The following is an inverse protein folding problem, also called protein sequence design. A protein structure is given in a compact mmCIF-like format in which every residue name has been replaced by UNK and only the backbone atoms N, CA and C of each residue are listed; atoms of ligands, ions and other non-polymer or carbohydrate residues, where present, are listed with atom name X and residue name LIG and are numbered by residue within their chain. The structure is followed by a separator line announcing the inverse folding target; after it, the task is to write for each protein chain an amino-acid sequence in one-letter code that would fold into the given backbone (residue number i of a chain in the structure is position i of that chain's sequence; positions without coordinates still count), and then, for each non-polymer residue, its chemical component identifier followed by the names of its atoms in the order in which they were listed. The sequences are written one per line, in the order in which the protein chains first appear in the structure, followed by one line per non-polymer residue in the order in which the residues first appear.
data_IF_489858418789
#
_entry.id   IF_489858418789
#
_cell.length_a   1.000
_cell.length_b   1.000
_cell.length_c   1.000
_cell.angle_alpha   90.00
_cell.angle_beta   90.00
_cell.angle_gamma   90.00
#
_symmetry.space_group_name_H-M   'P 1'
#
loop_
_entity.id
_entity.type
_entity.pdbx_description
1 polymer ?
#
# COMPACT_ATOMS: atom_id res chain seq x y z
N UNK A 1 23.40 67.27 -18.71
CA UNK A 1 23.25 66.77 -17.46
C UNK A 1 22.14 66.08 -17.91
N UNK A 2 21.33 65.70 -18.85
CA UNK A 2 20.45 64.76 -18.92
C UNK A 2 20.51 63.72 -18.97
N UNK A 3 21.68 62.91 -19.43
CA UNK A 3 22.01 61.74 -19.72
C UNK A 3 22.65 60.98 -18.53
N UNK A 4 23.29 61.84 -17.45
CA UNK A 4 23.36 60.89 -16.42
C UNK A 4 22.27 60.51 -15.36
N UNK A 5 21.31 61.18 -15.45
CA UNK A 5 19.72 61.02 -14.50
C UNK A 5 19.25 59.88 -15.18
N UNK A 6 19.41 59.48 -17.18
CA UNK A 6 18.99 58.19 -17.66
C UNK A 6 19.40 56.91 -16.68
N UNK A 7 20.92 56.73 -16.82
CA UNK A 7 21.73 55.99 -16.28
C UNK A 7 21.09 55.41 -14.76
N UNK A 8 21.47 56.73 -14.06
CA UNK A 8 20.71 56.09 -12.70
C UNK A 8 18.96 55.19 -12.39
N UNK A 9 18.40 56.11 -13.30
CA UNK A 9 16.77 55.79 -13.38
C UNK A 9 16.46 53.77 -13.81
N UNK A 10 17.77 53.70 -14.91
CA UNK A 10 17.55 52.53 -14.97
C UNK A 10 18.45 51.75 -13.84
N UNK A 11 19.21 51.65 -13.37
CA UNK A 11 20.23 51.02 -12.23
C UNK A 11 19.06 50.74 -11.16
N UNK A 12 18.39 51.99 -10.88
CA UNK A 12 17.22 51.92 -10.09
C UNK A 12 16.31 50.40 -10.56
N UNK A 13 15.66 50.81 -11.49
CA UNK A 13 14.75 49.63 -12.14
C UNK A 13 15.42 48.42 -12.38
N UNK A 14 16.45 47.68 -12.94
CA UNK A 14 17.52 46.55 -12.52
C UNK A 14 17.98 46.00 -11.22
N UNK A 15 18.18 47.07 -10.10
CA UNK A 15 18.17 46.57 -8.70
C UNK A 15 16.74 46.67 -8.10
N UNK A 16 15.72 46.94 -8.51
CA UNK A 16 14.65 46.58 -8.31
C UNK A 16 13.56 45.43 -9.26
N UNK A 17 14.05 44.75 -10.11
CA UNK A 17 13.87 44.15 -10.62
C UNK A 17 14.88 42.99 -10.41
N UNK A 18 15.91 42.92 -9.87
CA UNK A 18 16.76 41.71 -9.53
C UNK A 18 16.13 41.15 -7.82
N UNK A 19 15.98 41.98 -7.28
CA UNK A 19 15.34 42.08 -6.27
C UNK A 19 14.30 41.21 -6.41
N UNK A 20 13.48 41.86 -7.03
CA UNK A 20 12.36 40.66 -7.21
C UNK A 20 12.30 39.55 -7.41
N UNK A 21 12.93 38.93 -8.80
CA UNK A 21 13.69 37.74 -9.43
C UNK A 21 14.68 36.67 -7.60
N UNK A 22 15.48 37.42 -6.94
CA UNK A 22 15.54 37.02 -5.52
C UNK A 22 14.81 36.40 -4.76
N UNK A 23 13.59 37.49 -5.10
CA UNK A 23 12.41 36.69 -3.89
C UNK A 23 12.04 35.86 -4.64
N UNK A 24 11.26 35.79 -6.12
CA UNK A 24 10.70 34.66 -6.73
C UNK A 24 11.57 33.36 -6.54
N UNK A 25 12.86 33.40 -6.53
CA UNK A 25 14.11 32.23 -6.65
C UNK A 25 14.36 31.86 -5.07
N UNK A 26 14.27 32.37 -4.12
CA UNK A 26 14.01 32.37 -2.96
C UNK A 26 12.78 30.97 -2.80
N UNK A 27 11.27 31.99 -2.95
CA UNK A 27 9.96 31.18 -2.84
C UNK A 27 10.06 29.94 -3.64
N UNK A 28 10.67 29.97 -4.48
CA UNK A 28 10.55 28.44 -5.23
C UNK A 28 11.73 27.65 -4.84
N UNK A 29 12.77 27.82 -4.11
CA UNK A 29 13.54 27.10 -3.52
C UNK A 29 13.08 26.53 -2.25
N UNK A 30 12.19 27.59 -1.65
CA UNK A 30 11.48 26.98 -0.17
C UNK A 30 10.52 25.91 -0.65
N UNK A 31 9.80 26.39 -1.69
CA UNK A 31 8.58 25.03 -2.49
C UNK A 31 9.05 23.96 -2.72
N UNK A 32 10.59 23.46 -3.13
CA UNK A 32 11.26 22.53 -3.95
C UNK A 32 12.17 21.64 -2.46
N UNK A 33 12.25 22.20 -1.72
CA UNK A 33 12.78 21.72 -0.22
C UNK A 33 11.11 21.48 0.78
N UNK A 34 10.24 22.06 0.73
CA UNK A 34 9.39 21.25 1.02
C UNK A 34 8.56 20.27 0.78
N UNK A 35 8.62 19.87 -0.88
CA UNK A 35 8.18 18.51 -1.24
C UNK A 35 9.22 17.78 -1.26
N UNK A 36 10.75 18.26 -1.65
CA UNK A 36 11.84 17.12 -1.42
C UNK A 36 11.66 16.32 -0.26
N UNK A 37 11.53 17.28 1.29
CA UNK A 37 11.00 16.61 2.26
C UNK A 37 9.57 15.60 2.40
N UNK A 38 8.52 15.65 1.74
CA UNK A 38 7.51 14.70 1.56
C UNK A 38 8.08 13.86 0.93
N UNK A 39 8.69 13.90 0.10
CA UNK A 39 9.06 12.04 -0.55
C UNK A 39 10.24 11.39 0.60
N UNK A 40 11.12 12.63 1.09
CA UNK A 40 12.01 12.09 2.05
C UNK A 40 11.35 10.83 3.04
N UNK A 41 10.51 11.42 3.99
CA UNK A 41 9.56 11.01 4.76
C UNK A 41 9.02 9.87 5.06
N UNK A 42 8.65 10.34 3.56
CA UNK A 42 7.49 9.10 2.88
C UNK A 42 8.77 8.01 2.24
N UNK A 43 9.29 7.92 2.09
CA UNK A 43 11.01 6.79 1.36
C UNK A 43 11.52 6.25 2.92
N UNK A 44 11.46 6.83 3.93
CA UNK A 44 12.15 6.88 4.53
C UNK A 44 11.02 6.05 5.44
N UNK A 45 10.23 6.14 5.74
CA UNK A 45 8.62 5.35 6.27
C UNK A 45 8.76 4.40 5.86
N UNK A 46 8.67 4.32 4.87
CA UNK A 46 8.55 2.83 3.89
C UNK A 46 9.56 1.86 4.26
N UNK A 47 10.57 2.51 4.22
CA UNK A 47 11.92 1.19 4.47
C UNK A 47 12.05 1.05 5.74
N UNK A 48 11.87 1.93 7.27
CA UNK A 48 11.60 1.54 8.16
C UNK A 48 11.04 0.15 8.65
N UNK A 49 9.68 0.81 7.82
CA UNK A 49 8.25 -0.23 8.21
C UNK A 49 8.72 -1.63 6.92
N UNK A 50 9.21 -1.75 6.07
CA UNK A 50 9.63 -2.89 5.56
C UNK A 50 10.74 -3.51 5.81
N UNK A 51 11.51 -3.09 6.43
CA UNK A 51 13.11 -3.50 6.98
C UNK A 51 12.54 -4.24 8.48
N UNK A 52 11.47 -3.31 8.93
CA UNK A 52 11.37 -4.18 10.35
C UNK A 52 10.61 -5.46 10.14
N UNK A 53 9.70 -5.30 9.40
CA UNK A 53 8.59 -6.60 8.99
C UNK A 53 9.62 -7.38 8.69
N UNK A 54 10.52 -7.05 7.59
CA UNK A 54 11.45 -8.25 6.75
C UNK A 54 12.24 -8.95 7.98
N UNK A 55 12.70 -8.53 8.87
CA UNK A 55 13.76 -8.70 10.02
C UNK A 55 12.91 -9.90 11.07
N UNK A 56 12.21 -8.68 11.30
CA UNK A 56 10.46 -10.24 12.15
C UNK A 56 10.34 -11.11 11.74
N UNK A 57 9.91 -11.09 10.19
CA UNK A 57 9.33 -12.51 9.79
C UNK A 57 10.46 -13.19 8.99
N UNK A 58 11.53 -12.60 8.86
CA UNK A 58 12.36 -13.60 8.48
C UNK A 58 12.33 -15.16 8.10
N UNK A 59 12.24 -15.93 9.27
CA UNK A 59 12.35 -17.00 9.55
C UNK A 59 10.83 -17.83 9.47
N UNK A 60 9.93 -17.49 9.70
CA UNK A 60 8.44 -17.08 9.07
C UNK A 60 7.75 -17.16 7.60
N UNK A 61 8.86 -16.35 6.69
CA UNK A 61 8.32 -16.26 5.28
C UNK A 61 8.69 -17.60 4.38
N UNK A 62 9.56 -17.96 4.96
CA UNK A 62 9.92 -19.38 4.71
C UNK A 62 9.25 -20.50 4.92
N UNK A 63 8.54 -20.63 5.96
CA UNK A 63 7.71 -21.43 6.62
C UNK A 63 6.21 -21.48 6.26
N UNK A 64 5.83 -20.11 5.60
CA UNK A 64 4.15 -20.05 5.24
C UNK A 64 4.50 -19.53 3.88
N UNK A 65 5.43 -19.74 3.27
CA UNK A 65 5.14 -19.47 1.95
C UNK A 65 4.52 -17.81 1.86
N UNK A 66 5.32 -16.76 2.70
CA UNK A 66 4.84 -15.59 2.66
C UNK A 66 6.27 -14.76 1.69
N UNK A 67 6.00 -13.57 1.20
CA UNK A 67 7.05 -12.61 1.28
C UNK A 67 6.20 -11.33 1.32
N UNK A 68 7.33 -10.26 1.43
CA UNK A 68 6.96 -8.94 2.01
C UNK A 68 7.32 -7.96 0.85
N UNK A 69 6.74 -7.13 0.04
CA UNK A 69 6.74 -6.45 -1.03
C UNK A 69 7.71 -5.23 -0.73
N UNK A 70 7.84 -4.35 -1.24
CA UNK A 70 8.66 -2.99 -1.21
C UNK A 70 7.52 -1.90 -0.85
N UNK A 71 6.12 -2.60 -1.83
CA UNK A 71 4.78 -1.72 -1.59
C UNK A 71 4.20 -1.98 -0.13
N UNK A 72 4.68 -2.43 0.94
CA UNK A 72 4.44 -3.09 2.53
C UNK A 72 3.72 -4.43 2.12
N UNK A 73 3.00 -4.92 1.09
CA UNK A 73 2.41 -5.52 1.21
C UNK A 73 2.89 -7.13 1.41
N UNK A 74 2.25 -7.84 2.44
CA UNK A 74 2.44 -9.67 2.79
C UNK A 74 2.04 -10.38 2.00
N UNK A 75 2.18 -10.90 1.13
CA UNK A 75 1.76 -12.09 0.48
C UNK A 75 1.75 -13.27 0.70
N UNK A 76 0.29 -14.16 1.05
CA UNK A 76 0.65 -15.14 1.44
C UNK A 76 -0.01 -16.23 -0.11
N UNK A 77 1.12 -17.04 -0.82
CA UNK A 77 1.27 -17.27 -1.85
C UNK A 77 0.42 -19.11 -2.22
N UNK A 78 0.63 -19.52 -1.40
CA UNK A 78 0.19 -21.05 -1.66
C UNK A 78 -1.21 -21.25 -1.54
N UNK A 79 -1.97 -21.42 -3.00
CA UNK A 79 -3.42 -21.50 -2.74
C UNK A 79 -3.67 -22.59 -2.38
N UNK A 80 -3.45 -23.63 -2.28
CA UNK A 80 -4.02 -24.98 -1.15
C UNK A 80 -4.23 -24.86 0.14
N UNK A 81 -3.28 -23.73 0.29
CA UNK A 81 -3.13 -23.28 2.06
C UNK A 81 -3.74 -22.53 2.51
N UNK A 82 -4.55 -21.79 1.79
CA UNK A 82 -4.97 -20.46 1.94
C UNK A 82 -6.64 -21.00 1.96
N UNK A 83 -7.24 -21.71 0.82
CA UNK A 83 -8.81 -22.06 0.57
C UNK A 83 -8.73 -23.32 -0.17
N UNK A 84 -9.92 -23.60 0.27
CA UNK A 84 -10.34 -24.80 -0.99
C UNK A 84 -10.54 -24.13 -2.03
N UNK A 85 -11.07 -25.00 -3.07
CA UNK A 85 -11.09 -24.12 -4.52
C UNK A 85 -12.71 -24.38 -4.50
N UNK A 86 -13.13 -23.10 -5.01
CA UNK A 86 -14.14 -22.34 -4.76
C UNK A 86 -14.88 -21.82 -3.11
N UNK A 87 -13.90 -21.80 -2.32
CA UNK A 87 -14.50 -21.70 -0.98
C UNK A 87 -13.68 -20.44 -0.30
N UNK A 88 -14.35 -19.78 0.15
CA UNK A 88 -14.22 -18.45 0.66
C UNK A 88 -13.30 -18.89 2.54
N UNK A 89 -13.85 -19.77 3.24
CA UNK A 89 -13.89 -20.28 4.36
C UNK A 89 -12.11 -20.97 4.10
N UNK A 90 -11.38 -19.97 5.25
CA UNK A 90 -10.04 -20.14 5.40
C UNK A 90 -9.68 -21.87 5.98
N UNK A 91 -8.61 -22.08 5.42
CA UNK A 91 -8.70 -23.94 5.75
C UNK A 91 -7.92 -23.62 7.28
N UNK A 92 -8.00 -24.90 7.98
CA UNK A 92 -7.53 -24.80 9.23
C UNK A 92 -5.83 -24.65 9.30
N UNK A 93 -5.27 -24.98 7.89
CA UNK A 93 -3.66 -24.55 8.28
C UNK A 93 -3.50 -23.18 7.88
N UNK A 94 -4.30 -22.29 7.47
CA UNK A 94 -4.01 -21.23 6.77
C UNK A 94 -4.49 -20.28 8.43
N UNK A 95 -5.34 -20.63 9.18
CA UNK A 95 -5.82 -19.90 10.73
C UNK A 95 -4.75 -20.81 11.29
N UNK A 96 -4.48 -21.33 11.53
CA UNK A 96 -2.61 -21.77 12.39
C UNK A 96 -1.93 -20.91 11.51
N UNK A 97 -1.63 -20.37 10.35
CA UNK A 97 -0.66 -19.39 10.05
C UNK A 97 -1.33 -18.02 10.85
N UNK A 98 -2.33 -17.40 10.64
CA UNK A 98 -2.90 -16.25 11.35
C UNK A 98 -2.58 -16.14 12.55
N UNK A 99 -3.18 -17.43 13.33
CA UNK A 99 -3.36 -17.52 14.84
C UNK A 99 -1.30 -16.79 15.36
N UNK A 100 -0.47 -17.41 14.56
CA UNK A 100 0.97 -16.99 14.66
C UNK A 100 1.53 -15.65 13.92
N UNK A 101 1.00 -15.53 12.74
CA UNK A 101 1.34 -14.13 12.32
C UNK A 101 0.40 -12.81 12.84
N UNK A 102 -0.76 -12.67 12.56
CA UNK A 102 -1.07 -11.42 13.41
C UNK A 102 -0.88 -11.17 14.54
N UNK A 103 -0.60 -12.05 16.05
CA UNK A 103 -0.20 -11.20 17.09
C UNK A 103 1.11 -10.46 16.38
N UNK A 104 2.15 -11.08 16.04
CA UNK A 104 3.40 -10.43 15.56
C UNK A 104 3.34 -9.22 15.00
N UNK A 105 2.10 -9.08 14.03
CA UNK A 105 1.88 -8.34 13.01
C UNK A 105 1.61 -6.68 13.48
N UNK A 106 0.92 -6.89 14.82
CA UNK A 106 0.20 -6.19 15.33
C UNK A 106 1.18 -5.58 16.17
N UNK A 107 1.53 -6.04 17.25
CA UNK A 107 2.82 -5.95 18.51
C UNK A 107 3.69 -4.75 17.39
N UNK A 108 4.13 -5.12 16.37
CA UNK A 108 5.21 -4.24 15.25
C UNK A 108 4.37 -2.91 14.78
N UNK A 109 2.93 -3.00 14.71
CA UNK A 109 2.33 -1.60 14.01
C UNK A 109 1.66 -1.03 15.14
N UNK A 110 1.29 -1.55 16.24
CA UNK A 110 0.83 -0.97 17.42
C UNK A 110 2.22 0.38 17.89
N UNK A 111 3.59 0.19 17.60
CA UNK A 111 4.73 0.56 18.17
C UNK A 111 4.40 1.93 17.98
N UNK A 112 4.85 3.05 19.01
CA UNK A 112 4.45 4.31 19.34
C UNK A 112 4.94 4.84 17.78
N UNK A 113 6.40 4.45 17.19
CA UNK A 113 7.32 4.86 16.05
C UNK A 113 6.51 4.47 14.98
N UNK A 114 5.65 3.88 14.66
CA UNK A 114 5.27 3.26 13.68
C UNK A 114 3.57 3.83 13.75
N UNK A 115 3.09 3.38 14.53
CA UNK A 115 1.67 3.76 14.51
C UNK A 115 0.65 4.80 13.95
N UNK A 116 1.92 5.88 14.11
CA UNK A 116 1.22 7.46 13.51
C UNK A 116 1.00 7.36 12.05
N UNK A 117 2.06 6.59 11.19
CA UNK A 117 2.11 6.57 9.82
C UNK A 117 1.36 5.50 9.21
N UNK A 118 0.23 4.74 9.67
CA UNK A 118 -0.52 3.73 9.71
C UNK A 118 -1.92 4.59 9.35
N UNK A 119 -2.32 4.61 7.96
CA UNK A 119 -3.82 5.16 7.58
C UNK A 119 -5.02 3.88 7.68
N UNK A 120 -4.20 2.65 7.01
CA UNK A 120 -5.18 1.49 6.43
C UNK A 120 -4.23 0.60 6.30
N UNK A 121 -4.71 -0.90 7.08
CA UNK A 121 -4.39 -2.35 6.83
C UNK A 121 -5.00 -3.16 5.71
N UNK A 122 -4.71 -3.13 4.31
CA UNK A 122 -6.24 -3.73 3.80
C UNK A 122 -5.58 -5.24 3.78
N UNK A 123 -6.91 -6.08 3.66
CA UNK A 123 -7.06 -7.49 3.42
C UNK A 123 -7.38 -7.89 2.23
N UNK A 124 -6.74 -8.22 1.30
CA UNK A 124 -6.85 -8.24 -0.24
C UNK A 124 -6.62 -9.38 -0.53
N UNK A 125 -8.08 -9.98 -1.40
CA UNK A 125 -8.30 -11.25 -1.57
C UNK A 125 -8.11 -11.40 -3.37
N UNK A 126 -7.22 -12.03 -3.80
CA UNK A 126 -6.60 -12.06 -5.47
C UNK A 126 -7.48 -13.32 -5.68
N UNK A 127 -7.94 -13.83 -7.08
CA UNK A 127 -8.01 -14.64 -7.62
C UNK A 127 -7.63 -14.70 -9.03
N UNK A 128 -7.43 -16.22 -9.48
CA UNK A 128 -6.66 -16.47 -11.40
C UNK A 128 -8.28 -15.99 -11.82
N UNK A 129 -8.63 -16.82 -13.11
CA UNK A 129 -9.25 -15.99 -14.02
C UNK A 129 -10.40 -17.02 -13.95
N UNK A 130 -10.42 -17.83 -13.15
CA UNK A 130 -11.19 -19.63 -13.16
C UNK A 130 -12.85 -19.13 -13.40
N UNK A 131 -13.60 -19.52 -14.37
CA UNK A 131 -14.97 -18.96 -13.94
C UNK A 131 -15.77 -19.73 -12.88
N UNK A 132 -16.53 -19.27 -12.09
CA UNK A 132 -17.59 -19.65 -10.99
C UNK A 132 -18.93 -18.85 -11.13
N UNK A 133 -19.32 -20.09 -12.31
CA UNK A 133 -20.68 -19.67 -12.94
C UNK A 133 -21.91 -19.43 -12.05
N UNK A 134 -21.88 -20.59 -10.72
CA UNK A 134 -22.69 -20.40 -9.83
C UNK A 134 -22.95 -18.97 -8.50
N UNK A 135 -21.65 -18.42 -9.13
CA UNK A 135 -21.62 -16.92 -8.13
C UNK A 135 -22.58 -15.72 -9.34
N UNK A 136 -21.83 -15.58 -10.43
CA UNK A 136 -22.35 -14.65 -11.32
C UNK A 136 -22.34 -15.39 -12.57
N UNK A 137 -22.75 -15.10 -13.77
CA UNK A 137 -22.58 -15.27 -14.80
C UNK A 137 -21.33 -14.61 -15.87
N UNK A 138 -20.80 -13.59 -15.18
CA UNK A 138 -19.67 -13.14 -15.68
C UNK A 138 -18.53 -13.25 -14.33
N UNK A 139 -17.55 -14.37 -15.55
CA UNK A 139 -16.36 -14.37 -14.65
C UNK A 139 -15.56 -13.27 -13.88
N UNK A 140 -15.47 -11.77 -14.11
CA UNK A 140 -14.83 -10.75 -13.44
C UNK A 140 -15.75 -10.57 -12.54
N UNK A 141 -17.55 -10.21 -12.01
CA UNK A 141 -17.68 -10.15 -11.06
C UNK A 141 -18.28 -11.49 -10.44
N UNK A 142 -18.17 -12.89 -10.65
CA UNK A 142 -18.06 -13.99 -9.70
C UNK A 142 -16.98 -14.14 -8.73
N UNK A 143 -15.68 -13.51 -9.89
CA UNK A 143 -14.10 -13.76 -8.61
C UNK A 143 -14.18 -12.45 -7.82
N UNK A 144 -14.91 -11.01 -8.70
CA UNK A 144 -14.72 -9.92 -7.12
C UNK A 144 -15.86 -10.48 -6.06
N UNK A 145 -17.22 -10.97 -6.19
CA UNK A 145 -17.66 -11.66 -5.01
C UNK A 145 -16.71 -12.79 -4.42
N UNK A 146 -16.45 -13.58 -5.44
CA UNK A 146 -15.42 -14.94 -4.38
C UNK A 146 -14.12 -14.29 -3.46
N UNK A 147 -13.29 -13.35 -4.20
CA UNK A 147 -12.19 -13.05 -3.49
C UNK A 147 -12.81 -11.78 -2.25
N UNK A 148 -13.71 -10.93 -2.35
CA UNK A 148 -14.24 -10.32 -1.30
C UNK A 148 -14.90 -10.97 -0.18
N UNK A 149 -15.60 -12.38 -0.16
CA UNK A 149 -15.84 -12.77 0.91
C UNK A 149 -14.94 -13.92 1.32
N UNK A 150 -13.63 -14.11 0.38
CA UNK A 150 -12.02 -14.43 1.05
C UNK A 150 -11.56 -13.48 1.45
N UNK A 151 -11.49 -12.18 1.45
CA UNK A 151 -10.87 -10.67 2.43
C UNK A 151 -11.77 -11.21 3.56
N UNK A 152 -13.14 -10.76 3.32
CA UNK A 152 -13.85 -10.68 4.83
C UNK A 152 -13.99 -12.21 5.75
N UNK A 153 -13.25 -12.98 5.11
CA UNK A 153 -13.80 -14.18 6.20
C UNK A 153 -12.38 -14.40 6.54
N UNK A 154 -11.26 -14.06 5.49
CA UNK A 154 -9.96 -13.47 6.95
C UNK A 154 -10.53 -12.54 8.21
N UNK A 155 -10.92 -11.51 7.39
CA UNK A 155 -11.34 -10.47 8.67
C UNK A 155 -11.93 -10.89 9.65
N UNK A 156 -13.34 -11.48 9.45
CA UNK A 156 -13.93 -11.97 10.41
C UNK A 156 -13.02 -13.09 11.34
N UNK A 157 -12.55 -14.39 11.16
CA UNK A 157 -10.93 -14.99 11.70
C UNK A 157 -10.72 -13.62 12.62
N UNK A 158 -9.78 -12.41 12.33
CA UNK A 158 -8.78 -12.24 12.69
C UNK A 158 -9.44 -11.55 13.99
N UNK A 159 -10.47 -10.75 13.12
CA UNK A 159 -11.40 -9.90 14.58
C UNK A 159 -11.30 -10.08 16.08
N UNK A 160 -11.49 -11.06 16.47
CA UNK A 160 -11.53 -11.62 17.61
C UNK A 160 -9.96 -11.63 18.69
N UNK A 161 -9.02 -11.43 17.59
CA UNK A 161 -7.67 -11.33 18.22
C UNK A 161 -7.21 -10.12 18.97
N UNK A 162 -7.98 -8.98 18.31
CA UNK A 162 -7.86 -7.59 18.97
C UNK A 162 -8.75 -7.26 20.04
N UNK A 163 -9.44 -7.98 20.66
CA UNK A 163 -10.21 -7.96 22.11
C UNK A 163 -8.76 -8.62 23.64
N UNK A 164 -7.63 -8.79 22.63
CA UNK A 164 -6.45 -8.95 23.25
C UNK A 164 -5.76 -7.91 23.57
N UNK A 165 -6.05 -6.69 23.08
CA UNK A 165 -5.38 -5.39 22.88
C UNK A 165 -6.41 -4.15 24.23
N UNK A 166 -5.82 -3.20 24.66
CA UNK A 166 -6.73 -2.58 25.36
C UNK A 166 -7.42 -1.70 24.46
N UNK A 167 -8.35 -1.26 24.90
CA UNK A 167 -9.93 -0.68 24.18
C UNK A 167 -9.66 0.67 22.98
N UNK A 168 -8.59 1.14 23.46
CA UNK A 168 -7.40 2.27 22.50
C UNK A 168 -7.11 1.80 21.63
N UNK A 169 -6.64 0.75 21.30
CA UNK A 169 -5.71 -0.18 20.40
C UNK A 169 -7.20 -0.48 19.58
N UNK A 170 -8.04 -1.10 20.26
CA UNK A 170 -9.05 -1.94 19.50
C UNK A 170 -10.04 -0.89 18.48
N UNK A 171 -10.41 0.19 18.91
CA UNK A 171 -10.60 1.38 18.14
C UNK A 171 -9.51 1.44 17.02
N UNK A 172 -8.58 1.88 17.04
CA UNK A 172 -7.59 2.19 16.18
C UNK A 172 -7.55 0.92 15.13
N UNK A 173 -7.24 -0.11 15.60
CA UNK A 173 -7.36 -1.74 14.64
C UNK A 173 -8.62 -2.05 13.78
N UNK A 174 -9.87 -1.37 14.60
CA UNK A 174 -10.81 -1.55 13.78
C UNK A 174 -10.97 -0.60 12.80
N UNK A 175 -10.23 0.68 12.85
CA UNK A 175 -10.04 1.83 12.22
C UNK A 175 -9.07 1.56 10.82
N UNK A 176 -8.23 1.00 10.90
CA UNK A 176 -7.45 0.52 10.07
C UNK A 176 -7.44 -0.79 9.24
N UNK A 177 -8.15 -1.69 9.21
CA UNK A 177 -8.62 -2.87 8.90
C UNK A 177 -9.67 -2.98 8.08
N UNK A 178 -9.67 -3.14 6.69
CA UNK A 178 -10.57 -3.22 5.69
C UNK A 178 -10.12 -4.64 4.77
N UNK A 179 -11.31 -5.07 4.36
CA UNK A 179 -11.44 -6.54 3.39
C UNK A 179 -11.65 -6.18 1.90
N UNK A 180 -11.01 -6.56 1.27
CA UNK A 180 -11.27 -5.61 -0.13
C UNK A 180 -11.04 -7.40 -1.07
N UNK A 181 -12.26 -7.21 -2.15
CA UNK A 181 -11.86 -8.48 -3.13
C UNK A 181 -11.51 -7.48 -4.42
N UNK A 182 -10.13 -8.05 -5.13
CA UNK A 182 -9.92 -7.76 -6.52
C UNK A 182 -9.72 -8.34 -7.41
N UNK A 183 -10.58 -9.70 -7.04
CA UNK A 183 -11.32 -10.33 -8.64
C UNK A 183 -9.79 -11.28 -9.09
N UNK A 184 -9.77 -11.04 -10.61
CA UNK A 184 -8.36 -11.07 -11.28
C UNK A 184 -8.01 -9.65 -11.72
N UNK A 185 -8.31 -8.85 -11.09
CA UNK A 185 -7.77 -7.38 -11.90
C UNK A 185 -6.21 -7.14 -11.77
N UNK A 186 -5.99 -7.83 -10.44
CA UNK A 186 -4.51 -8.06 -9.80
C UNK A 186 -4.08 -9.41 -10.33
N UNK A 187 -4.52 -10.18 -11.06
CA UNK A 187 -3.92 -11.18 -11.11
C UNK A 187 -1.94 -11.51 -12.05
N UNK A 188 -1.24 -11.85 -11.70
CA UNK A 188 0.21 -12.02 -12.30
C UNK A 188 0.24 -12.88 -13.32
N UNK A 189 1.26 -13.03 -14.11
CA UNK A 189 1.71 -13.71 -14.71
C UNK A 189 2.98 -14.41 -14.66
N UNK A 190 3.75 -14.91 -15.07
CA UNK A 190 4.51 -16.10 -14.98
C UNK A 190 6.05 -15.55 -14.39
N UNK A 191 5.96 -13.94 -14.81
CA UNK A 191 7.40 -13.32 -14.56
C UNK A 191 7.03 -12.56 -13.15
N UNK A 192 5.38 -12.76 -12.67
CA UNK A 192 5.46 -11.80 -11.54
C UNK A 192 4.76 -10.53 -11.43
N UNK A 193 4.46 -9.42 -12.98
CA UNK A 193 4.11 -8.76 -13.34
C UNK A 193 2.61 -9.14 -13.12
N UNK A 194 1.83 -7.42 -13.29
CA UNK A 194 0.13 -7.57 -13.43
C UNK A 194 -0.34 -8.02 -14.92
N UNK A 195 -1.25 -9.27 -15.08
CA UNK A 195 -1.01 -10.09 -16.35
C UNK A 195 -1.57 -9.02 -17.63
N UNK A 196 -2.90 -8.20 -16.32
CA UNK A 196 -3.78 -7.81 -17.63
C UNK A 196 -3.40 -6.43 -17.86
N UNK A 197 -2.01 -5.81 -17.62
CA UNK A 197 -1.75 -4.51 -17.96
C UNK A 197 0.01 -4.96 -18.36
N UNK A 198 -0.19 -6.29 -18.38
CA UNK A 198 1.75 -6.22 -18.64
C UNK A 198 1.89 -6.03 -20.38
N UNK A 199 3.08 -5.43 -21.00
CA UNK A 199 3.24 -5.60 -21.89
C UNK A 199 3.80 -6.57 -22.70
N UNK A 200 4.36 -7.41 -21.94
CA UNK A 200 5.16 -8.35 -22.64
C UNK A 200 4.44 -9.48 -22.67
N UNK A 201 4.08 -9.88 -21.25
CA UNK A 201 3.24 -11.60 -21.08
C UNK A 201 2.14 -11.13 -20.53
N UNK A 202 0.84 -11.16 -20.81
CA UNK A 202 -0.69 -11.22 -20.91
C UNK A 202 -1.33 -12.94 -20.09
N UNK A 203 -0.71 -13.61 -20.28
CA UNK A 203 -1.04 -14.88 -19.66
C UNK A 203 -1.11 -14.85 -17.73
N UNK A 204 -2.15 -15.38 -17.30
CA UNK A 204 -2.43 -15.17 -15.82
C UNK A 204 -2.03 -16.57 -15.54
N UNK A 205 -0.44 -16.53 -14.50
CA UNK A 205 -0.31 -17.81 -13.56
C UNK A 205 -1.12 -17.77 -12.48
N UNK A 206 -1.49 -18.77 -12.50
CA UNK A 206 -2.93 -19.54 -11.85
C UNK A 206 -2.73 -19.21 -9.79
N UNK A 207 -1.21 -19.86 -10.01
CA UNK A 207 -1.17 -20.17 -8.66
C UNK A 207 -0.46 -18.63 -7.97
N UNK A 208 0.46 -18.21 -8.86
CA UNK A 208 0.86 -16.57 -8.19
C UNK A 208 -0.67 -15.58 -7.93
N UNK A 209 -1.23 -15.98 -8.90
CA UNK A 209 -2.82 -14.90 -8.51
C UNK A 209 -3.71 -15.48 -7.49
N UNK A 210 -3.91 -16.73 -7.22
CA UNK A 210 -4.52 -17.11 -5.80
C UNK A 210 -3.56 -16.59 -4.59
N UNK A 211 -3.83 -15.52 -4.06
CA UNK A 211 -3.33 -15.52 -2.96
C UNK A 211 -4.11 -13.98 -1.86
N UNK A 212 -3.65 -13.82 -0.88
CA UNK A 212 -4.09 -12.96 0.21
C UNK A 212 -2.96 -11.86 0.51
N UNK A 213 -3.01 -11.10 0.40
CA UNK A 213 -2.26 -9.57 0.60
C UNK A 213 -2.79 -8.83 2.13
N UNK A 214 -1.64 -8.52 2.72
CA UNK A 214 -2.05 -7.87 3.98
C UNK A 214 -0.81 -6.71 4.05
N UNK A 215 -1.99 -5.15 3.04
CA UNK A 215 -1.15 -3.87 2.38
C UNK A 215 -0.99 -3.40 3.94
N UNK A 216 -0.14 -2.17 3.92
CA UNK A 216 -0.39 -1.33 4.32
C UNK A 216 -0.15 -0.19 3.70
N UNK A 217 -1.27 1.04 3.79
CA UNK A 217 -1.50 2.01 3.34
C UNK A 217 -0.83 3.18 4.57
N UNK A 218 0.50 4.11 3.92
CA UNK A 218 1.01 4.90 5.21
C UNK A 218 0.49 6.32 4.81
N UNK A 219 0.15 7.01 5.61
CA UNK A 219 -0.07 8.36 5.88
C UNK A 219 0.55 9.29 4.72
N UNK A 220 1.62 8.91 4.62
CA UNK A 220 2.42 9.33 3.41
C UNK A 220 1.92 9.13 1.77
N UNK A 221 1.50 7.91 1.39
CA UNK A 221 0.72 7.45 0.43
C UNK A 221 -0.36 8.58 0.15
N UNK A 222 -1.22 9.10 1.15
CA UNK A 222 -2.36 10.14 0.68
C UNK A 222 -1.38 11.63 0.67
N UNK A 223 -0.01 11.69 1.25
CA UNK A 223 0.01 13.16 1.07
C UNK A 223 0.66 12.80 -0.40
N UNK A 224 1.62 11.91 -0.59
CA UNK A 224 2.08 11.55 -2.10
C UNK A 224 0.97 11.73 -3.25
N UNK A 225 -0.30 11.06 -3.09
CA UNK A 225 -1.06 11.19 -3.96
C UNK A 225 -1.73 12.47 -4.38
N UNK A 226 -2.44 13.28 -3.18
CA UNK A 226 -2.70 14.89 -2.76
C UNK A 226 -1.47 15.74 -4.04
N UNK A 227 -0.20 15.61 -3.75
CA UNK A 227 1.05 15.84 -4.12
C UNK A 227 0.78 15.75 -5.75
N UNK A 228 0.65 14.80 -6.05
CA UNK A 228 0.61 14.44 -7.64
C UNK A 228 -0.31 14.66 -8.38
N UNK A 229 -2.01 15.12 -7.51
CA UNK A 229 -3.02 15.47 -8.40
C UNK A 229 -2.75 16.80 -8.48
N UNK A 230 -2.25 17.44 -7.56
CA UNK A 230 -1.61 19.07 -6.95
C UNK A 230 -1.07 19.56 -8.57
N UNK A 231 0.06 18.80 -8.82
CA UNK A 231 1.10 19.41 -9.70
C UNK A 231 0.80 18.23 -11.15
N UNK A 232 -0.14 17.44 -11.32
CA UNK A 232 -0.74 17.35 -12.62
C UNK A 232 -2.11 16.98 -12.55
N UNK A 233 -2.85 18.50 -13.02
CA UNK A 233 -4.19 18.82 -12.92
C UNK A 233 -4.66 18.12 -14.66
#
# INVERSE_FOLDING_TARGET
MAKQNVWMSVSDLMTGLMVIFLFIAVAYMIQVKENQNVLTDYVETKTKLHDKLGSEFKNDSKKWDMSIGKDLSMRFKNPTVLFAQGSAQPTEQFQRILDEFIPKYLDILLKDSLRSHIQEIRIEGHTDNVPYPQLHPQPFIANAILSQQRSLAVMMYIKPMFEKYPPEEQRLLEYWFTANGLSYGKALNPEGDYALVSKKDRRIDKEKSRRVEFRIITTGDEVLENFVKKNNP
#
